data_IF_328966426116
#
_entry.id   IF_328966426116
#
_cell.length_a   1.000
_cell.length_b   1.000
_cell.length_c   1.000
_cell.angle_alpha   90.00
_cell.angle_beta   90.00
_cell.angle_gamma   90.00
#
_symmetry.space_group_name_H-M   'P 1'
#
loop_
_entity.id
_entity.type
_entity.pdbx_description
1 polymer ?
#
# COMPACT_ATOMS: atom_id res chain seq x y z
N UNK A 1 -7.80 -33.69 16.44
CA UNK A 1 -7.73 -32.18 15.71
C UNK A 1 -6.79 -32.43 14.70
N UNK A 2 -8.22 -32.26 13.71
CA UNK A 2 -7.74 -31.88 11.84
C UNK A 2 -6.79 -30.79 11.74
N UNK A 3 -6.04 -31.30 11.48
CA UNK A 3 -4.19 -30.75 10.92
C UNK A 3 -5.33 -30.24 9.28
N UNK A 4 -5.96 -29.39 9.36
CA UNK A 4 -6.11 -28.40 8.02
C UNK A 4 -5.22 -28.01 7.19
N UNK A 5 -4.31 -28.66 6.44
CA UNK A 5 -2.70 -28.43 5.77
C UNK A 5 -3.55 -26.95 5.03
N UNK A 6 -2.89 -26.39 4.81
CA UNK A 6 -3.42 -24.56 4.37
C UNK A 6 -3.61 -24.88 2.97
N UNK A 7 -4.94 -24.94 2.56
CA UNK A 7 -5.89 -24.69 1.46
C UNK A 7 -4.70 -24.51 0.90
N UNK A 8 -4.38 -24.81 -0.89
CA UNK A 8 -2.94 -24.81 -1.57
C UNK A 8 -3.57 -23.70 -2.42
N UNK A 9 -2.81 -22.91 -1.95
CA UNK A 9 -2.72 -21.46 -2.47
C UNK A 9 -2.79 -22.15 -4.01
N UNK A 10 -3.20 -21.79 -4.98
CA UNK A 10 -2.65 -21.83 -6.65
C UNK A 10 -1.17 -21.17 -6.89
N UNK A 11 -0.04 -20.87 -7.07
CA UNK A 11 0.90 -20.08 -6.99
C UNK A 11 1.02 -18.62 -7.79
N UNK A 12 -0.11 -18.78 -8.74
CA UNK A 12 -0.75 -17.56 -9.20
C UNK A 12 -1.35 -16.39 -8.11
N UNK A 13 -2.21 -17.20 -7.16
CA UNK A 13 -2.47 -15.80 -5.72
C UNK A 13 -1.87 -14.95 -5.54
N UNK A 14 -0.23 -15.85 -5.26
CA UNK A 14 0.50 -15.27 -4.17
C UNK A 14 1.46 -14.62 -5.47
N UNK A 15 1.86 -14.84 -6.78
CA UNK A 15 2.68 -14.08 -7.56
C UNK A 15 1.59 -12.92 -7.74
N UNK A 16 0.20 -12.59 -8.11
CA UNK A 16 -0.65 -11.32 -7.82
C UNK A 16 -0.42 -10.53 -6.49
N UNK A 17 0.16 -11.08 -5.41
CA UNK A 17 -0.22 -10.72 -4.16
C UNK A 17 1.61 -9.82 -4.26
N UNK A 18 1.96 -10.22 -4.64
CA UNK A 18 3.70 -9.65 -5.60
C UNK A 18 3.68 -8.53 -5.69
N UNK A 19 2.75 -8.95 -7.47
CA UNK A 19 3.00 -7.92 -7.92
C UNK A 19 2.01 -6.82 -7.38
N UNK A 20 1.16 -6.89 -6.55
CA UNK A 20 0.43 -5.69 -6.20
C UNK A 20 1.23 -4.81 -5.69
N UNK A 21 2.36 -5.27 -4.54
CA UNK A 21 3.33 -5.00 -3.70
C UNK A 21 4.40 -3.93 -4.54
N UNK A 22 5.17 -4.63 -5.60
CA UNK A 22 5.66 -4.22 -6.41
C UNK A 22 4.95 -2.67 -7.09
N UNK A 23 3.35 -2.90 -7.81
CA UNK A 23 2.72 -1.47 -8.29
C UNK A 23 2.55 -0.61 -7.39
N UNK A 24 2.31 -1.32 -5.59
CA UNK A 24 2.38 0.12 -4.80
C UNK A 24 3.88 0.59 -4.34
N UNK A 25 5.12 -0.44 -4.51
CA UNK A 25 6.32 0.32 -4.25
C UNK A 25 6.82 1.32 -5.00
N UNK A 26 6.35 1.07 -6.50
CA UNK A 26 6.29 1.99 -7.61
C UNK A 26 5.60 3.00 -7.80
N UNK A 27 4.25 3.25 -7.16
CA UNK A 27 2.98 3.89 -7.59
C UNK A 27 3.62 5.38 -6.97
N UNK A 28 4.59 6.00 -5.79
CA UNK A 28 5.17 7.47 -5.88
C UNK A 28 5.56 7.70 -6.86
N UNK A 29 6.44 6.69 -8.41
CA UNK A 29 7.04 7.61 -8.92
C UNK A 29 6.45 7.77 -10.44
N UNK A 30 5.48 7.49 -10.13
CA UNK A 30 3.73 7.14 -11.55
C UNK A 30 2.74 8.37 -11.24
N UNK A 31 3.39 9.13 -9.75
CA UNK A 31 2.21 10.12 -8.83
C UNK A 31 0.86 9.41 -8.79
N UNK A 32 1.29 8.09 -7.77
CA UNK A 32 0.17 7.16 -7.25
C UNK A 32 -0.76 6.60 -8.28
N UNK A 33 -0.37 6.75 -9.88
CA UNK A 33 -1.47 5.87 -10.90
C UNK A 33 -0.89 4.24 -10.87
N UNK A 34 -0.15 3.81 -10.75
CA UNK A 34 -0.02 2.66 -10.10
C UNK A 34 -0.59 2.08 -9.17
N UNK A 35 -0.41 2.51 -7.82
CA UNK A 35 -1.32 2.70 -6.24
C UNK A 35 -2.43 2.18 -6.71
N UNK A 36 -3.38 2.73 -8.05
CA UNK A 36 -5.22 2.76 -8.34
C UNK A 36 -4.97 1.38 -8.89
N UNK A 37 -3.88 1.41 -9.68
CA UNK A 37 -4.21 0.25 -10.66
C UNK A 37 -4.42 -1.08 -9.84
N UNK A 38 -3.36 -1.32 -8.61
CA UNK A 38 -3.14 -2.19 -7.74
C UNK A 38 -4.37 -2.48 -6.82
N UNK A 39 -4.82 -1.52 -6.27
CA UNK A 39 -6.20 -1.54 -5.69
C UNK A 39 -7.24 -1.94 -6.10
N UNK A 40 -7.23 -1.80 -7.38
CA UNK A 40 -8.16 -2.51 -8.11
C UNK A 40 -8.01 -3.97 -8.70
N UNK A 41 -7.09 -4.35 -8.90
CA UNK A 41 -6.88 -5.50 -8.99
C UNK A 41 -6.87 -6.26 -7.25
N UNK A 42 -6.45 -5.65 -6.58
CA UNK A 42 -6.92 -6.44 -4.90
C UNK A 42 -8.22 -6.67 -4.72
N UNK A 43 -9.06 -5.19 -5.08
CA UNK A 43 -10.10 -5.65 -4.76
C UNK A 43 -11.25 -6.83 -5.77
N UNK A 44 -10.63 -7.05 -6.71
CA UNK A 44 -11.32 -7.86 -7.55
C UNK A 44 -10.87 -9.28 -7.25
N UNK A 45 -9.47 -9.38 -6.81
CA UNK A 45 -9.28 -11.09 -6.62
C UNK A 45 -9.59 -11.27 -4.57
N UNK A 46 -10.34 -10.03 -4.56
CA UNK A 46 -10.35 -10.18 -2.82
C UNK A 46 -11.03 -11.31 -2.58
N UNK A 47 -12.19 -11.76 -3.13
CA UNK A 47 -13.45 -12.93 -2.96
C UNK A 47 -12.65 -13.81 -3.28
N UNK A 48 -11.53 -14.32 -4.00
CA UNK A 48 -10.73 -15.18 -4.38
C UNK A 48 -10.03 -15.69 -3.05
N UNK A 49 -9.42 -15.19 -2.65
CA UNK A 49 -8.54 -14.91 -1.47
C UNK A 49 -8.86 -15.22 0.22
N UNK A 50 -10.17 -14.84 0.00
CA UNK A 50 -11.01 -15.24 1.75
C UNK A 50 -10.40 -16.48 2.26
N UNK A 51 -10.35 -16.44 3.63
CA UNK A 51 -10.07 -17.47 4.12
C UNK A 51 -8.14 -18.02 4.10
N UNK A 52 -7.86 -17.21 3.61
CA UNK A 52 -6.24 -17.08 3.32
C UNK A 52 -5.47 -15.76 3.89
N UNK A 53 -4.07 -16.18 4.39
CA UNK A 53 -3.36 -15.32 4.73
C UNK A 53 -2.94 -13.69 3.58
N UNK A 54 -3.12 -14.13 1.85
CA UNK A 54 -3.46 -13.01 1.45
C UNK A 54 -4.27 -12.02 1.68
N UNK A 55 -5.79 -12.08 1.94
CA UNK A 55 -6.77 -11.82 1.99
C UNK A 55 -6.18 -10.31 2.86
N UNK A 56 -5.82 -10.82 3.96
CA UNK A 56 -5.40 -9.70 4.90
C UNK A 56 -4.16 -8.90 4.40
N UNK A 57 -3.44 -9.68 3.39
CA UNK A 57 -2.35 -8.56 2.35
C UNK A 57 -2.97 -7.23 1.68
N UNK A 58 -4.24 -8.19 1.31
CA UNK A 58 -4.39 -7.00 0.02
C UNK A 58 -5.54 -5.71 0.77
N UNK A 59 -6.02 -6.16 2.26
CA UNK A 59 -6.53 -5.14 3.01
C UNK A 59 -6.12 -4.60 3.52
N UNK A 60 -4.69 -4.70 3.22
CA UNK A 60 -3.88 -3.90 4.58
C UNK A 60 -3.24 -3.12 3.42
N UNK A 61 -3.00 -3.43 1.96
CA UNK A 61 -2.94 -2.49 0.89
C UNK A 61 -4.04 -1.64 0.60
N UNK A 62 -4.72 -2.03 0.45
CA UNK A 62 -6.20 -1.06 0.22
C UNK A 62 -6.38 -0.08 1.50
N UNK A 63 -6.00 -0.74 2.98
CA UNK A 63 -5.89 1.04 4.35
C UNK A 63 -4.94 1.66 4.09
N UNK A 64 -3.18 1.43 3.06
CA UNK A 64 -2.26 1.95 2.76
C UNK A 64 -2.68 2.86 1.66
N UNK A 65 -3.64 2.48 0.58
CA UNK A 65 -3.71 3.47 -0.38
C UNK A 65 -4.96 4.68 0.40
N UNK A 66 -5.67 4.43 0.95
CA UNK A 66 -6.60 5.52 1.58
C UNK A 66 -5.89 6.17 2.68
N UNK A 67 -5.55 6.35 3.40
CA UNK A 67 -4.61 6.45 4.29
C UNK A 67 -3.29 7.36 3.07
N UNK A 68 -2.95 7.33 2.26
CA UNK A 68 -1.95 7.70 1.37
C UNK A 68 -2.72 8.73 0.48
N UNK A 69 -4.02 8.44 0.35
CA UNK A 69 -4.65 9.57 -0.58
C UNK A 69 -5.32 10.54 0.71
N UNK A 70 -5.95 10.44 2.10
CA UNK A 70 -5.69 11.28 3.16
C UNK A 70 -4.55 11.88 3.33
N UNK A 71 -3.80 11.36 3.33
CA UNK A 71 -2.23 12.70 3.55
C UNK A 71 -1.67 13.39 2.53
N UNK A 72 -2.23 13.06 1.01
CA UNK A 72 -1.52 13.33 -0.05
C UNK A 72 -2.93 14.91 0.01
N UNK A 73 -3.67 14.56 0.31
CA UNK A 73 -4.77 15.82 0.43
C UNK A 73 -4.50 16.83 1.58
N UNK A 74 -3.61 16.01 3.01
CA UNK A 74 -3.40 16.76 3.54
C UNK A 74 -1.96 17.64 2.90
N UNK A 75 -0.82 16.92 2.81
CA UNK A 75 0.26 18.01 2.20
C UNK A 75 -0.22 18.86 1.44
N UNK A 76 -1.00 18.70 0.12
CA UNK A 76 -1.64 19.71 -0.62
C UNK A 76 -2.46 20.59 0.32
N UNK A 77 -3.29 20.69 1.02
CA UNK A 77 -3.45 21.62 2.02
C UNK A 77 -2.81 22.57 2.64
N UNK A 78 -1.47 21.76 3.45
CA UNK A 78 -0.37 22.29 3.91
C UNK A 78 0.49 23.13 3.03
N UNK A 79 0.54 22.48 1.87
CA UNK A 79 1.42 23.08 0.85
C UNK A 79 0.67 24.51 0.50
N UNK A 80 -0.65 24.60 0.08
CA UNK A 80 -1.34 25.71 -0.58
C UNK A 80 -1.63 26.67 0.60
N UNK A 81 -1.33 26.40 1.78
CA UNK A 81 -1.09 27.35 3.16
C UNK A 81 -0.20 28.43 3.07
N UNK A 82 1.12 27.55 3.04
CA UNK A 82 2.57 27.77 2.90
C UNK A 82 2.96 28.37 1.73
N UNK A 83 2.67 28.06 0.78
CA UNK A 83 2.98 28.80 -0.65
C UNK A 83 3.11 30.58 -0.48
N UNK A 84 1.84 31.05 0.64
CA UNK A 84 1.15 32.43 0.99
C UNK A 84 2.51 32.96 1.45
N UNK A 85 3.55 32.27 2.08
CA UNK A 85 4.86 32.44 2.64
C UNK A 85 5.94 32.18 2.11
N UNK A 86 6.96 32.87 2.64
CA UNK A 86 8.47 33.02 1.46
C UNK A 86 9.10 31.53 2.55
N UNK A 87 8.50 31.36 3.98
CA UNK A 87 9.19 30.00 4.29
C UNK A 87 8.45 28.74 3.91
N UNK A 88 6.83 28.78 3.71
CA UNK A 88 6.59 27.33 2.73
C UNK A 88 7.14 27.28 1.03
N UNK A 89 7.94 28.30 0.83
CA UNK A 89 8.68 27.54 -1.06
C UNK A 89 9.87 26.72 0.33
N UNK A 90 10.64 26.90 0.95
CA UNK A 90 11.66 26.18 1.27
C UNK A 90 11.20 24.54 2.02
N UNK A 91 10.21 25.09 2.53
CA UNK A 91 9.67 24.00 3.44
C UNK A 91 8.98 22.89 2.55
N UNK A 92 8.18 23.54 1.89
CA UNK A 92 6.87 22.32 0.65
C UNK A 92 7.25 21.22 -0.11
N UNK A 93 8.86 20.18 0.17
CA UNK A 93 9.21 19.20 0.22
C UNK A 93 9.23 18.34 1.17
N UNK A 94 9.30 19.15 2.89
CA UNK A 94 9.16 17.96 4.05
C UNK A 94 7.92 17.08 3.92
N UNK A 95 6.76 17.73 4.07
CA UNK A 95 5.50 16.38 4.04
C UNK A 95 5.41 15.66 3.24
N UNK A 96 5.91 16.08 1.52
CA UNK A 96 6.04 14.88 1.02
C UNK A 96 6.92 14.03 1.17
N UNK A 97 8.33 14.17 1.48
CA UNK A 97 9.56 13.58 1.96
C UNK A 97 8.71 12.63 2.83
N UNK A 98 8.54 13.08 4.34
CA UNK A 98 7.59 12.46 5.46
C UNK A 98 6.64 11.16 4.62
N UNK A 99 5.74 11.94 3.74
CA UNK A 99 4.85 10.87 2.98
C UNK A 99 5.66 9.58 2.41
N UNK A 100 6.38 9.82 1.78
CA UNK A 100 7.01 9.32 0.79
C UNK A 100 7.95 7.78 1.55
N UNK A 101 8.31 8.52 2.75
CA UNK A 101 9.34 7.38 3.79
C UNK A 101 8.28 6.73 4.40
N UNK A 102 7.24 6.71 5.31
CA UNK A 102 5.64 6.37 5.53
C UNK A 102 5.21 5.58 4.92
N UNK A 103 4.59 5.86 3.93
CA UNK A 103 4.43 5.00 2.55
C UNK A 103 4.99 3.53 2.21
N UNK A 104 6.73 4.30 1.89
CA UNK A 104 7.19 3.04 1.25
C UNK A 104 7.85 1.86 2.88
N UNK A 105 7.97 2.39 4.26
CA UNK A 105 7.81 1.73 4.91
C UNK A 105 6.27 0.74 5.41
N UNK A 106 5.57 1.38 5.43
CA UNK A 106 4.22 0.60 5.11
C UNK A 106 4.25 -0.38 4.28
N UNK A 107 4.43 -0.26 2.96
CA UNK A 107 4.50 -1.23 1.93
C UNK A 107 5.77 -2.44 2.33
N UNK A 108 6.59 -1.92 2.61
CA UNK A 108 8.13 -2.68 3.02
C UNK A 108 7.69 -3.78 3.90
N UNK A 109 7.38 -3.48 5.13
CA UNK A 109 6.90 -3.73 6.51
C UNK A 109 5.86 -5.18 5.72
N UNK A 110 4.66 -4.60 4.69
CA UNK A 110 3.80 -5.75 4.50
C UNK A 110 4.22 -6.87 3.80
N UNK A 111 5.23 -6.40 2.56
CA UNK A 111 5.76 -6.79 1.98
C UNK A 111 6.69 -8.22 2.43
N UNK A 112 7.49 -7.43 3.75
CA UNK A 112 8.49 -8.75 4.47
C UNK A 112 7.41 -9.71 5.60
N UNK A 113 6.53 -9.16 5.87
CA UNK A 113 5.27 -10.36 6.45
C UNK A 113 4.99 -11.55 5.52
N UNK A 114 4.40 -10.59 4.15
CA UNK A 114 4.29 -11.34 2.99
C UNK A 114 5.06 -13.01 3.00
N UNK A 115 6.75 -13.06 2.93
CA UNK A 115 7.68 -13.36 2.91
C UNK A 115 7.86 -14.29 3.60
N UNK A 116 7.75 -14.06 5.05
CA UNK A 116 7.42 -14.75 6.24
C UNK A 116 6.28 -16.02 6.43
N UNK A 117 5.35 -15.38 5.52
CA UNK A 117 3.98 -16.47 5.44
C UNK A 117 3.23 -16.07 6.27
N UNK A 118 3.56 -15.00 7.18
CA UNK A 118 2.24 -14.20 8.15
C UNK A 118 1.75 -13.34 7.93
N UNK A 119 0.39 -13.72 8.55
CA UNK A 119 -0.96 -12.81 8.32
C UNK A 119 -0.58 -11.35 8.73
N UNK A 120 -1.38 -10.28 8.36
CA UNK A 120 -1.01 -9.04 8.83
C UNK A 120 -2.52 -8.76 9.30
N UNK A 121 -2.45 -7.71 10.49
CA UNK A 121 -4.12 -7.36 11.46
C UNK A 121 -3.75 -5.94 10.88
#
# INVERSE_FOLDING_TARGET
MNDAAPARDPEGNTRIVHILYILHGLAPFTMWLLAVVAIIIGMLKKSDLQGTVLASHVSWLSRTFWWGLLWIVICAVLTFILIITIIGAILYWLPFTVLFIWYLYRVIKGWLKLNDGLAIA
#
